data_IF_082177060847
#
_entry.id   IF_082177060847
#
_cell.length_a   1.000
_cell.length_b   1.000
_cell.length_c   1.000
_cell.angle_alpha   90.00
_cell.angle_beta   90.00
_cell.angle_gamma   90.00
#
_symmetry.space_group_name_H-M   'P 1'
#
loop_
_entity.id
_entity.type
_entity.pdbx_description
1 polymer ?
#
# COMPACT_ATOMS: atom_id res chain seq x y z
N UNK A 1 9.64 21.02 -3.56
CA UNK A 1 8.73 20.01 -3.79
C UNK A 1 8.89 19.12 -2.67
N UNK A 2 7.58 18.57 -2.26
CA UNK A 2 7.48 18.00 -0.81
C UNK A 2 7.14 16.82 -0.40
N UNK A 3 7.51 15.75 -0.16
CA UNK A 3 7.04 14.34 0.27
C UNK A 3 6.15 14.35 1.16
N UNK A 4 5.41 13.55 0.61
CA UNK A 4 3.82 13.37 1.71
C UNK A 4 4.23 12.08 1.81
N UNK A 5 3.77 11.66 3.18
CA UNK A 5 4.03 10.22 3.62
C UNK A 5 2.75 9.98 4.86
N UNK A 6 2.66 8.87 4.42
CA UNK A 6 1.23 8.29 5.79
C UNK A 6 1.26 7.00 6.58
N UNK A 7 1.22 7.24 7.39
CA UNK A 7 1.40 5.91 8.70
C UNK A 7 -0.37 5.66 8.52
N UNK A 8 -0.45 4.12 8.20
CA UNK A 8 -1.48 2.70 8.17
C UNK A 8 -0.77 2.09 9.81
N UNK A 9 -1.47 2.72 10.84
CA UNK A 9 -1.57 2.12 12.05
C UNK A 9 -2.90 1.61 13.02
N UNK A 10 -2.50 0.60 13.93
CA UNK A 10 -3.99 0.14 14.55
C UNK A 10 -4.09 1.78 15.68
N UNK A 11 -5.53 1.79 15.65
CA UNK A 11 -5.65 2.74 17.40
C UNK A 11 -6.32 4.33 15.99
N UNK A 12 -6.22 4.42 14.66
CA UNK A 12 -6.51 5.55 13.76
C UNK A 12 -8.17 5.23 13.11
N UNK A 13 -8.40 6.34 13.08
CA UNK A 13 -9.84 6.16 12.00
C UNK A 13 -9.36 5.82 10.75
N UNK A 14 -9.90 4.00 10.06
CA UNK A 14 -10.05 3.68 8.89
C UNK A 14 -10.13 5.21 7.32
N UNK A 15 -11.12 5.79 7.94
CA UNK A 15 -12.00 6.75 7.05
C UNK A 15 -10.62 7.91 6.70
N UNK A 16 -10.13 8.04 7.80
CA UNK A 16 -9.02 8.96 8.01
C UNK A 16 -8.03 9.08 6.91
N UNK A 17 -7.31 7.58 7.32
CA UNK A 17 -6.27 6.57 6.88
C UNK A 17 -6.84 7.16 4.80
N UNK A 18 -8.40 5.81 4.96
CA UNK A 18 -8.31 6.38 3.31
C UNK A 18 -8.83 7.68 2.36
N UNK A 19 -9.00 8.83 2.87
CA UNK A 19 -9.16 9.96 2.71
C UNK A 19 -7.61 10.76 2.01
N UNK A 20 -6.44 10.08 3.18
CA UNK A 20 -5.26 10.95 3.03
C UNK A 20 -4.49 9.50 1.96
N UNK A 21 -5.21 8.62 1.68
CA UNK A 21 -4.32 7.38 0.72
C UNK A 21 -5.15 8.40 -0.76
N UNK A 22 -6.43 8.63 -0.72
CA UNK A 22 -7.10 9.05 -1.98
C UNK A 22 -6.52 10.21 -2.36
N UNK A 23 -6.32 11.21 -1.60
CA UNK A 23 -5.42 12.24 -2.13
C UNK A 23 -3.97 12.37 -2.48
N UNK A 24 -3.55 11.32 -2.64
CA UNK A 24 -1.92 10.84 -3.17
C UNK A 24 -0.91 11.07 -2.27
N UNK A 25 -0.10 9.92 -1.92
CA UNK A 25 1.09 10.07 -0.82
C UNK A 25 2.23 9.12 -1.48
N UNK A 26 3.39 9.06 -1.48
CA UNK A 26 4.60 8.93 -1.71
C UNK A 26 4.94 7.94 -1.36
N UNK A 27 4.82 7.78 0.31
CA UNK A 27 5.66 6.80 1.02
C UNK A 27 4.42 6.21 2.36
N UNK A 28 4.22 5.36 2.23
CA UNK A 28 3.19 4.36 3.37
C UNK A 28 4.16 3.23 4.14
N UNK A 29 3.87 3.88 5.23
CA UNK A 29 4.30 2.92 6.50
C UNK A 29 3.46 2.29 7.09
N UNK A 30 3.53 0.85 7.78
CA UNK A 30 1.93 0.73 8.30
C UNK A 30 2.16 -1.28 8.98
N UNK A 31 1.73 -1.53 10.00
CA UNK A 31 1.61 -2.53 10.14
C UNK A 31 1.31 -3.47 9.48
N UNK A 32 1.43 -4.94 9.63
CA UNK A 32 0.43 -5.98 8.57
C UNK A 32 -0.85 -6.16 8.83
N UNK A 33 -1.28 -6.14 9.64
CA UNK A 33 -2.89 -6.22 9.99
C UNK A 33 -3.73 -4.54 9.50
N UNK A 34 -2.64 -3.45 9.60
CA UNK A 34 -3.79 -2.67 9.32
C UNK A 34 -3.47 -2.00 7.54
N UNK A 35 -2.34 -2.81 7.39
CA UNK A 35 -2.02 -2.30 5.56
C UNK A 35 -3.00 -3.39 4.62
N UNK A 36 -3.35 -4.94 5.32
CA UNK A 36 -4.07 -5.58 4.78
C UNK A 36 -5.39 -4.91 4.40
N UNK A 37 -5.94 -4.39 5.55
CA UNK A 37 -7.34 -4.16 5.83
C UNK A 37 -7.56 -2.56 4.80
N UNK A 38 -6.63 -2.11 4.56
CA UNK A 38 -6.77 -1.31 3.72
C UNK A 38 -6.71 -1.50 2.16
N UNK A 39 -6.19 -2.72 2.38
CA UNK A 39 -6.05 -3.46 0.35
C UNK A 39 -7.04 -3.59 0.56
N UNK A 40 -7.59 -4.51 1.28
CA UNK A 40 -8.78 -5.60 1.21
C UNK A 40 -10.31 -4.43 0.98
N UNK A 41 -9.58 -3.27 1.46
CA UNK A 41 -11.10 -2.03 1.65
C UNK A 41 -10.93 -1.13 -0.03
N UNK A 42 -10.28 -1.85 -1.05
CA UNK A 42 -9.57 -1.21 -1.86
C UNK A 42 -8.56 -0.19 -1.91
N UNK A 43 -8.81 0.97 -0.51
CA UNK A 43 -8.36 2.06 -0.88
C UNK A 43 -6.77 1.92 -0.76
N UNK A 44 -5.80 1.31 -0.49
CA UNK A 44 -4.73 0.49 -1.18
C UNK A 44 -4.34 0.16 -2.91
N UNK A 45 -5.67 -0.91 -3.07
CA UNK A 45 -5.24 -1.77 -4.53
C UNK A 45 -4.90 -0.55 -5.92
N UNK A 46 -5.61 0.62 -5.81
CA UNK A 46 -5.17 1.27 -6.87
C UNK A 46 -3.68 1.87 -6.81
N UNK A 47 -2.90 2.29 -5.61
CA UNK A 47 -1.74 2.15 -5.27
C UNK A 47 -0.55 1.15 -5.89
N UNK A 48 -1.10 0.17 -5.42
CA UNK A 48 -0.73 -1.51 -5.24
C UNK A 48 -0.56 -1.89 -6.72
N UNK A 49 -1.63 -1.64 -7.84
CA UNK A 49 -1.22 -2.59 -8.61
C UNK A 49 -1.43 -1.62 -10.16
N UNK A 50 -1.21 -0.58 -9.94
CA UNK A 50 -1.49 0.12 -10.88
C UNK A 50 -2.50 0.05 -11.91
N UNK A 51 -4.00 0.21 -10.77
CA UNK A 51 -5.63 -0.03 -11.50
C UNK A 51 -5.50 1.30 -12.34
N UNK A 52 -5.97 1.47 -13.11
CA UNK A 52 -6.71 2.19 -14.13
C UNK A 52 -7.66 2.18 -13.36
N UNK A 53 -8.00 3.47 -12.69
CA UNK A 53 -9.67 3.94 -12.23
C UNK A 53 -10.19 4.46 -14.19
N UNK A 54 -11.13 3.14 -14.66
CA UNK A 54 -11.98 3.70 -15.51
C UNK A 54 -13.31 4.12 -14.63
N UNK A 55 -13.45 5.34 -14.55
CA UNK A 55 -14.29 5.83 -14.52
C UNK A 55 -15.25 6.50 -16.09
N UNK A 56 -15.95 6.03 -16.06
CA UNK A 56 -17.49 5.93 -17.15
C UNK A 56 -17.32 7.62 -17.32
N UNK A 57 -16.55 8.71 -17.44
CA UNK A 57 -16.82 10.19 -17.85
C UNK A 57 -15.94 10.78 -18.28
N UNK A 58 -16.09 10.40 -20.07
CA UNK A 58 -15.82 11.08 -20.90
C UNK A 58 -14.65 11.82 -20.40
N UNK A 59 -13.34 11.08 -21.44
CA UNK A 59 -12.59 12.48 -22.37
C UNK A 59 -11.75 12.77 -21.00
N UNK A 60 -10.60 12.42 -20.46
CA UNK A 60 -9.40 12.86 -21.18
C UNK A 60 -7.87 11.94 -20.04
N UNK A 61 -7.39 11.13 -21.43
CA UNK A 61 -6.66 10.38 -20.79
C UNK A 61 -5.73 10.99 -20.08
N UNK A 62 -5.29 10.46 -18.81
CA UNK A 62 -4.03 10.30 -18.23
C UNK A 62 -3.85 9.35 -17.00
N UNK A 63 -3.50 8.39 -17.42
CA UNK A 63 -3.53 7.12 -16.94
C UNK A 63 -1.64 6.96 -16.40
N UNK A 64 -1.23 7.85 -15.70
CA UNK A 64 0.19 7.48 -15.04
C UNK A 64 -0.09 6.83 -13.65
N UNK A 65 -1.02 5.11 -13.68
CA UNK A 65 -1.10 4.53 -12.47
C UNK A 65 0.37 4.23 -12.14
N UNK A 66 0.57 5.32 -10.65
CA UNK A 66 2.16 5.14 -9.99
C UNK A 66 1.87 3.77 -9.21
N UNK A 67 2.75 2.59 -10.26
CA UNK A 67 2.29 1.37 -9.08
C UNK A 67 3.70 1.46 -8.20
N UNK A 68 3.56 0.78 -7.13
CA UNK A 68 4.64 0.74 -6.21
C UNK A 68 6.03 0.09 -6.60
N UNK A 69 6.61 1.06 -6.59
CA UNK A 69 8.14 0.79 -7.24
C UNK A 69 8.94 0.04 -6.18
N UNK A 70 8.93 0.11 -4.48
CA UNK A 70 9.45 -0.06 -3.65
C UNK A 70 8.59 -1.23 -2.35
N UNK A 71 8.95 -2.22 -2.24
CA UNK A 71 8.81 -2.79 -0.66
C UNK A 71 9.37 -2.95 0.27
N UNK A 72 8.79 -2.61 1.36
CA UNK A 72 10.58 -2.76 2.38
C UNK A 72 9.79 -3.36 3.80
N UNK A 73 10.32 -4.56 4.00
CA UNK A 73 10.26 -4.95 5.43
C UNK A 73 11.11 -4.81 6.47
N UNK A 74 10.25 -4.42 7.70
CA UNK A 74 11.42 -4.14 9.16
C UNK A 74 10.90 -5.16 9.28
N UNK A 75 12.15 -5.64 10.48
CA UNK A 75 11.76 -6.85 11.28
C UNK A 75 11.64 -7.70 10.62
N UNK A 76 11.33 -8.43 9.58
CA UNK A 76 10.75 -9.64 8.96
C UNK A 76 10.20 -10.89 9.55
N UNK A 77 11.48 -11.26 10.34
CA UNK A 77 11.89 -12.27 11.22
C UNK A 77 10.34 -12.45 12.29
N UNK A 78 10.40 -11.23 12.69
CA UNK A 78 9.43 -11.06 14.00
C UNK A 78 8.23 -11.13 13.25
N UNK A 79 7.97 -10.53 12.75
CA UNK A 79 6.46 -10.41 11.51
C UNK A 79 6.21 -11.57 10.96
N UNK A 80 6.83 -12.59 10.86
CA UNK A 80 6.99 -13.68 10.38
C UNK A 80 6.53 -15.00 12.02
N UNK A 81 7.52 -14.66 12.70
CA UNK A 81 6.97 -15.32 14.36
C UNK A 81 5.84 -14.91 15.01
N UNK A 82 5.27 -13.66 14.75
CA UNK A 82 4.03 -13.59 15.14
C UNK A 82 2.88 -13.62 14.55
N UNK A 83 3.13 -14.61 13.38
CA UNK A 83 2.18 -14.72 12.21
C UNK A 83 0.69 -14.32 11.34
N UNK A 84 1.87 -12.69 11.14
CA UNK A 84 1.31 -12.20 9.74
C UNK A 84 2.21 -12.61 8.26
N UNK A 85 2.40 -14.20 8.21
CA UNK A 85 2.70 -14.52 7.31
C UNK A 85 1.84 -14.57 5.84
N UNK A 86 0.38 -14.94 6.65
CA UNK A 86 -0.76 -14.85 5.07
C UNK A 86 -0.98 -13.46 5.15
N UNK A 87 -1.04 -12.36 6.23
CA UNK A 87 -1.34 -11.18 5.78
C UNK A 87 -0.20 -10.37 4.40
N UNK A 88 1.48 -10.66 5.02
CA UNK A 88 2.09 -10.47 3.81
C UNK A 88 2.08 -10.79 2.62
N UNK A 89 1.65 -12.05 2.49
CA UNK A 89 1.56 -13.07 1.41
C UNK A 89 0.54 -12.41 0.67
N UNK A 90 -0.81 -11.69 1.22
CA UNK A 90 -1.68 -10.78 0.25
C UNK A 90 -1.35 -9.71 -0.13
N UNK A 91 -0.34 -9.07 0.53
CA UNK A 91 0.25 -7.72 -0.05
C UNK A 91 1.35 -8.15 -1.08
N UNK A 92 2.03 -9.17 -0.93
CA UNK A 92 3.21 -9.82 -2.35
C UNK A 92 1.49 -10.15 -3.32
N UNK A 93 1.19 -11.11 -3.17
CA UNK A 93 -0.07 -11.00 -4.74
C UNK A 93 -0.50 -9.59 -5.10
N UNK A 94 -0.95 -8.71 -4.55
CA UNK A 94 -1.10 -7.46 -5.23
C UNK A 94 -0.15 -6.55 -5.53
N UNK A 95 1.16 -6.98 -5.52
CA UNK A 95 2.65 -5.91 -6.33
C UNK A 95 2.91 -6.15 -7.97
N UNK A 96 3.24 -5.93 -8.23
CA UNK A 96 3.51 -5.99 -9.45
C UNK A 96 5.04 -6.45 -9.70
N UNK A 97 5.60 -7.09 -10.82
CA UNK A 97 6.88 -8.00 -11.82
C UNK A 97 8.07 -7.07 -11.01
N UNK A 98 7.64 -5.96 -11.36
CA UNK A 98 9.03 -5.01 -11.40
C UNK A 98 9.24 -4.11 -9.93
N UNK A 99 8.68 -4.66 -8.78
CA UNK A 99 8.72 -4.68 -7.26
C UNK A 99 10.29 -4.28 -6.62
N UNK A 100 11.27 -3.64 -6.41
CA UNK A 100 11.94 -3.91 -5.27
C UNK A 100 11.55 -4.33 -4.38
N UNK A 101 11.80 -5.05 -3.54
CA UNK A 101 11.64 -5.79 -2.40
C UNK A 101 12.76 -5.59 -1.58
N UNK A 102 13.02 -5.17 -0.65
CA UNK A 102 13.81 -4.58 0.11
C UNK A 102 13.62 -5.45 1.71
N UNK A 103 14.26 -6.16 2.56
CA UNK A 103 14.27 -6.64 4.13
C UNK A 103 15.32 -5.77 4.80
N UNK A 104 14.82 -5.02 6.51
CA UNK A 104 15.33 -4.98 7.25
C UNK A 104 15.25 -5.84 8.24
N UNK A 105 16.77 -5.94 8.88
CA UNK A 105 16.90 -7.14 9.92
C UNK A 105 17.83 -6.24 10.60
N UNK A 106 17.34 -5.96 11.91
CA UNK A 106 18.12 -4.95 13.06
C UNK A 106 18.94 -6.18 14.54
#
# INVERSE_FOLDING_TARGET
MGVKCHACIGGTNVRDDQRKLEAGVHIVVGTPGRVNDMIQRQSLRSVMQGYLRVEVTRKDVISETSAIKMFVLDEADEMLSRGFKDQIYEVFKCMPNDVQVNSIIL
#
